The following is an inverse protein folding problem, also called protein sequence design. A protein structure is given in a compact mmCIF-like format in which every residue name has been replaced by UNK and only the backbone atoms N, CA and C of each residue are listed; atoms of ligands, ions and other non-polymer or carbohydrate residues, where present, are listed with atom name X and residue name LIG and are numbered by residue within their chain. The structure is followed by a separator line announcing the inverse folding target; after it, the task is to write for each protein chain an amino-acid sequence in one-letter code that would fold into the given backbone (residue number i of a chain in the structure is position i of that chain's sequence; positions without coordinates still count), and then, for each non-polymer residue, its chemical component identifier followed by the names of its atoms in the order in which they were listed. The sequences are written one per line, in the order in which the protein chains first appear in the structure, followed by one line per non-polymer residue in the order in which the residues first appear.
data_IF_505236414684
#
_entry.id   IF_505236414684
#
_cell.length_a   1.000
_cell.length_b   1.000
_cell.length_c   1.000
_cell.angle_alpha   90.00
_cell.angle_beta   90.00
_cell.angle_gamma   90.00
#
_symmetry.space_group_name_H-M   'P 1'
#
loop_
_entity.id
_entity.type
_entity.pdbx_description
1 polymer ?
#
# COMPACT_ATOMS: atom_id res chain seq x y z
N UNK A 1 11.38 -13.26 15.30
CA UNK A 1 10.55 -12.61 16.43
C UNK A 1 8.83 -12.22 15.95
N UNK A 2 9.05 -11.31 15.17
CA UNK A 2 7.66 -10.64 14.87
C UNK A 2 6.80 -11.65 13.50
N UNK A 3 7.43 -12.54 13.13
CA UNK A 3 6.70 -13.23 11.96
C UNK A 3 6.33 -14.19 12.86
N UNK A 4 7.32 -15.21 14.09
CA UNK A 4 6.54 -16.12 14.93
C UNK A 4 5.46 -15.59 15.70
N UNK A 5 5.61 -14.47 16.21
CA UNK A 5 4.19 -13.65 16.82
C UNK A 5 3.46 -13.53 15.99
N UNK A 6 3.38 -13.31 15.13
CA UNK A 6 2.34 -12.98 14.43
C UNK A 6 1.66 -14.62 14.04
N UNK A 7 2.22 -15.63 13.80
CA UNK A 7 2.09 -17.39 13.54
C UNK A 7 1.27 -17.50 15.18
N UNK A 8 2.01 -17.50 15.89
CA UNK A 8 1.12 -17.58 17.83
C UNK A 8 -0.07 -17.05 17.81
N UNK A 9 -0.30 -15.51 17.51
CA UNK A 9 -1.78 -14.67 17.34
C UNK A 9 -2.30 -15.25 16.18
N UNK A 10 -2.32 -16.28 14.95
CA UNK A 10 -3.02 -16.61 14.34
C UNK A 10 -3.68 -15.44 13.16
N UNK A 11 -2.49 -14.65 13.16
CA UNK A 11 -2.83 -13.27 12.15
C UNK A 11 -1.99 -13.81 10.43
N UNK A 12 -3.24 -13.76 9.75
CA UNK A 12 -2.47 -14.03 8.33
C UNK A 12 -1.65 -12.80 7.77
N UNK A 13 -0.30 -13.04 7.09
CA UNK A 13 0.29 -12.01 6.40
C UNK A 13 1.08 -12.68 5.42
N UNK A 14 1.27 -12.34 4.24
CA UNK A 14 2.26 -12.17 3.22
C UNK A 14 3.80 -12.03 2.77
N UNK A 15 3.74 -10.14 3.43
CA UNK A 15 4.81 -9.64 3.29
C UNK A 15 5.07 -8.57 4.71
N UNK A 16 6.14 -8.74 4.82
CA UNK A 16 6.82 -7.88 6.12
C UNK A 16 7.68 -6.94 5.31
N UNK A 17 8.05 -5.36 5.97
CA UNK A 17 8.11 -4.33 5.36
C UNK A 17 9.08 -3.93 6.35
N UNK A 18 10.80 -3.54 6.55
CA UNK A 18 11.11 -2.92 6.48
C UNK A 18 12.05 -1.41 6.22
N UNK A 19 11.89 -0.45 6.93
CA UNK A 19 12.17 1.22 6.90
C UNK A 19 13.68 1.26 7.11
N UNK A 20 14.05 0.58 7.89
CA UNK A 20 15.31 1.19 8.40
C UNK A 20 16.28 -0.38 8.27
N UNK A 21 16.66 -0.19 6.98
CA UNK A 21 17.51 -1.79 6.91
C UNK A 21 18.78 -1.16 6.19
N UNK A 22 18.58 0.23 5.75
CA UNK A 22 19.72 0.88 5.35
C UNK A 22 21.36 1.32 6.05
N UNK A 23 22.28 0.66 5.80
CA UNK A 23 23.46 1.37 6.14
C UNK A 23 23.94 2.89 6.34
N UNK A 24 23.30 3.63 5.18
CA UNK A 24 23.36 5.10 5.70
C UNK A 24 22.59 5.75 6.58
N UNK A 25 21.99 4.66 7.06
CA UNK A 25 20.75 4.86 8.67
C UNK A 25 21.83 4.95 9.69
N UNK A 26 22.89 4.11 9.69
CA UNK A 26 23.71 3.77 10.74
C UNK A 26 24.35 5.19 11.48
N UNK A 27 24.70 5.44 12.78
CA UNK A 27 25.20 6.63 13.23
C UNK A 27 26.77 6.58 12.52
N UNK A 28 27.79 6.04 11.79
CA UNK A 28 28.75 5.89 11.17
C UNK A 28 28.49 6.42 9.94
N UNK A 29 26.81 6.58 9.08
CA UNK A 29 26.88 7.41 7.97
C UNK A 29 26.75 6.23 6.97
N UNK A 30 27.05 5.20 7.19
CA UNK A 30 27.32 4.03 6.49
C UNK A 30 28.65 3.50 5.25
N UNK A 31 28.57 3.14 4.02
CA UNK A 31 29.80 3.01 2.78
C UNK A 31 29.18 3.74 2.03
N UNK A 32 29.39 3.78 0.47
CA UNK A 32 29.16 4.38 -0.55
C UNK A 32 28.28 3.62 -1.73
N UNK A 33 27.46 2.00 -1.37
CA UNK A 33 26.38 1.63 -1.68
C UNK A 33 24.99 2.87 -1.47
N UNK A 34 24.11 2.75 -2.55
CA UNK A 34 23.14 3.34 -2.19
C UNK A 34 22.15 2.50 -1.67
N UNK A 35 21.93 1.39 -2.18
CA UNK A 35 21.02 0.33 -1.24
C UNK A 35 21.78 -1.26 -0.76
N UNK A 36 22.54 -1.03 0.27
CA UNK A 36 23.24 -1.78 1.24
C UNK A 36 22.52 -1.76 2.60
N UNK A 37 22.79 -2.91 2.62
CA UNK A 37 21.96 -3.44 4.42
C UNK A 37 23.18 -2.90 5.24
N UNK A 38 22.53 -2.44 7.05
CA UNK A 38 23.63 -2.59 7.69
C UNK A 38 23.41 -3.52 8.14
N UNK A 39 24.78 -4.05 8.12
CA UNK A 39 25.77 -5.26 8.34
C UNK A 39 25.72 -5.67 10.00
N UNK A 40 25.15 -4.78 10.47
CA UNK A 40 25.45 -4.06 11.84
C UNK A 40 24.02 -5.02 12.60
N UNK A 41 23.21 -4.69 11.68
CA UNK A 41 21.39 -4.86 12.28
C UNK A 41 21.11 -5.93 11.33
N UNK A 42 21.78 -6.53 10.43
CA UNK A 42 21.57 -7.45 9.61
C UNK A 42 23.00 -8.49 8.99
N UNK A 43 23.45 -8.88 9.42
CA UNK A 43 24.84 -10.18 9.44
C UNK A 43 24.31 -10.64 8.32
N UNK A 44 23.64 -11.08 8.39
CA UNK A 44 23.26 -12.21 6.88
C UNK A 44 21.54 -12.01 6.53
N UNK A 45 21.77 -10.98 5.32
CA UNK A 45 20.36 -11.20 4.58
C UNK A 45 20.13 -11.23 4.31
N UNK A 46 20.76 -12.32 3.38
CA UNK A 46 20.34 -13.57 2.45
C UNK A 46 19.54 -14.68 3.26
N UNK A 47 20.19 -14.85 4.10
CA UNK A 47 19.85 -16.56 5.18
C UNK A 47 18.43 -15.62 5.92
N UNK A 48 18.44 -14.36 6.02
CA UNK A 48 16.98 -13.73 6.97
C UNK A 48 15.76 -13.87 5.63
N UNK A 49 16.03 -13.65 4.40
CA UNK A 49 15.24 -13.69 3.25
C UNK A 49 14.87 -15.03 2.98
N UNK A 50 15.34 -15.83 3.02
CA UNK A 50 15.68 -16.95 2.55
C UNK A 50 14.51 -17.78 4.13
N UNK A 51 14.54 -17.32 5.01
CA UNK A 51 14.25 -17.89 5.87
C UNK A 51 12.73 -17.26 6.47
N UNK A 52 12.39 -16.29 5.71
CA UNK A 52 10.91 -15.54 5.25
C UNK A 52 10.17 -15.78 4.42
N UNK A 53 10.68 -16.03 3.34
CA UNK A 53 10.52 -17.53 1.96
C UNK A 53 10.15 -18.93 2.28
N UNK A 54 10.69 -19.14 3.27
CA UNK A 54 10.47 -20.69 3.81
C UNK A 54 9.23 -20.29 4.38
N UNK A 55 8.90 -19.58 5.26
CA UNK A 55 7.36 -19.22 6.05
C UNK A 55 6.61 -18.85 5.33
N UNK A 56 6.25 -18.68 3.99
CA UNK A 56 5.63 -18.26 2.70
C UNK A 56 5.94 -16.04 3.46
N UNK A 57 6.51 -15.74 3.97
CA UNK A 57 6.72 -14.54 3.99
C UNK A 57 7.92 -13.42 2.89
N UNK A 58 7.23 -12.65 2.12
CA UNK A 58 7.84 -12.34 1.27
C UNK A 58 8.53 -10.78 2.14
N UNK A 59 9.50 -10.28 2.01
CA UNK A 59 10.64 -9.14 2.22
C UNK A 59 10.11 -8.04 1.03
N UNK A 60 9.49 -6.90 1.53
CA UNK A 60 9.06 -5.43 1.39
C UNK A 60 10.42 -4.52 1.92
N UNK A 61 11.42 -3.91 1.29
CA UNK A 61 12.48 -2.98 1.95
C UNK A 61 12.07 -1.23 1.29
N UNK A 62 12.18 -0.45 2.17
CA UNK A 62 12.18 0.89 2.09
C UNK A 62 13.12 1.61 1.27
N UNK A 63 13.11 2.46 0.55
CA UNK A 63 13.46 3.52 0.03
C UNK A 63 13.38 4.76 -0.30
N UNK A 64 14.30 5.97 -0.44
CA UNK A 64 13.65 7.33 -1.23
C UNK A 64 14.81 7.89 -2.06
N UNK A 65 14.75 8.85 -2.62
CA UNK A 65 14.93 9.19 -3.76
C UNK A 65 16.31 10.31 -3.70
N UNK A 66 16.71 10.40 -2.30
CA UNK A 66 17.63 11.54 -1.84
C UNK A 66 18.73 11.07 -1.35
N UNK A 67 20.20 11.51 -1.10
CA UNK A 67 21.11 11.11 -0.43
C UNK A 67 21.13 12.12 0.77
N UNK A 68 21.38 11.49 2.46
CA UNK A 68 21.92 12.38 3.12
C UNK A 68 23.11 12.93 3.22
N UNK A 69 23.60 14.65 2.95
CA UNK A 69 24.65 15.20 2.71
C UNK A 69 25.23 14.62 4.21
N UNK A 70 24.59 15.17 5.28
CA UNK A 70 25.23 14.40 6.53
C UNK A 70 24.61 13.43 7.78
N UNK A 71 25.17 12.73 7.94
CA UNK A 71 24.73 11.43 8.69
C UNK A 71 23.77 11.38 10.06
N UNK A 72 22.84 10.81 10.47
CA UNK A 72 21.97 10.41 11.12
C UNK A 72 20.81 11.94 11.06
N UNK A 73 20.18 11.83 9.79
CA UNK A 73 19.78 13.02 9.26
C UNK A 73 19.60 13.95 9.81
N UNK A 74 20.72 14.36 9.21
CA UNK A 74 21.46 15.98 9.70
C UNK A 74 21.90 16.49 11.13
N UNK A 75 21.72 15.18 12.01
CA UNK A 75 22.10 15.52 13.82
C UNK A 75 23.65 14.91 13.89
N UNK A 76 24.56 14.72 12.75
CA UNK A 76 25.61 14.61 12.56
C UNK A 76 26.62 15.79 11.66
N UNK A 77 27.99 16.19 12.48
CA UNK A 77 28.48 17.13 11.16
C UNK A 77 29.07 16.45 10.04
N UNK A 78 29.33 15.15 10.55
CA UNK A 78 30.12 13.76 9.30
C UNK A 78 29.25 14.31 7.67
N UNK A 79 29.54 14.27 6.75
CA UNK A 79 29.19 14.34 5.33
C UNK A 79 29.67 12.46 4.87
N UNK A 80 28.34 12.11 4.84
CA UNK A 80 28.29 10.56 4.47
C UNK A 80 29.08 10.41 2.98
N UNK A 81 29.94 9.03 2.89
CA UNK A 81 30.48 8.83 2.41
C UNK A 81 30.08 8.63 1.05
N UNK A 82 28.50 8.44 1.43
CA UNK A 82 27.33 7.70 -0.13
C UNK A 82 27.54 9.17 -1.05
N UNK A 83 27.14 10.31 -0.10
CA UNK A 83 27.08 11.62 -0.74
C UNK A 83 28.39 11.72 -1.51
N UNK A 84 29.68 12.06 -1.06
CA UNK A 84 30.62 12.59 -1.24
C UNK A 84 30.74 11.61 -2.68
N UNK A 85 30.68 10.12 -2.76
CA UNK A 85 30.72 9.59 -3.95
C UNK A 85 29.48 9.49 -5.42
N UNK A 86 28.55 9.72 -4.64
CA UNK A 86 27.11 10.42 -5.81
C UNK A 86 27.31 11.69 -6.23
N UNK A 87 27.82 12.90 -5.50
CA UNK A 87 28.52 13.99 -6.10
C UNK A 87 29.63 14.11 -7.17
N UNK A 88 30.77 12.95 -6.67
CA UNK A 88 31.67 12.58 -7.59
C UNK A 88 31.10 11.83 -8.75
N UNK A 89 30.02 10.98 -9.00
CA UNK A 89 30.22 10.76 -9.97
C UNK A 89 29.23 11.58 -10.91
N UNK A 90 28.46 13.00 -10.43
CA UNK A 90 27.78 13.53 -11.07
C UNK A 90 25.93 12.96 -11.19
N UNK A 91 25.73 12.14 -9.50
CA UNK A 91 24.68 11.63 -9.91
C UNK A 91 23.42 12.54 -9.00
N UNK A 92 23.65 13.65 -8.58
CA UNK A 92 23.02 14.42 -7.85
C UNK A 92 22.39 16.08 -8.85
N UNK A 93 21.01 16.37 -8.50
CA UNK A 93 20.42 17.49 -9.02
C UNK A 93 20.94 18.70 -8.47
N UNK A 94 21.40 19.45 -9.57
CA UNK A 94 22.20 20.64 -9.14
C UNK A 94 21.87 21.73 -8.99
N UNK A 95 22.38 22.94 -8.33
CA UNK A 95 21.87 24.56 -8.62
C UNK A 95 22.33 24.78 -10.20
N UNK A 96 22.10 25.84 -10.19
CA UNK A 96 21.91 26.91 -10.90
C UNK A 96 23.98 27.48 -10.98
N UNK A 97 24.41 27.23 -9.92
CA UNK A 97 25.67 27.60 -10.16
C UNK A 97 26.48 25.63 -10.44
N UNK A 98 26.12 24.85 -10.53
CA UNK A 98 26.77 23.84 -10.63
C UNK A 98 26.84 22.76 -9.45
N UNK A 99 26.97 23.20 -8.22
CA UNK A 99 27.48 22.63 -6.94
C UNK A 99 26.02 21.41 -6.74
N UNK A 100 26.04 20.49 -6.37
CA UNK A 100 24.51 20.00 -5.85
C UNK A 100 23.76 20.23 -5.22
N UNK A 101 22.44 20.27 -5.08
CA UNK A 101 21.09 20.95 -4.46
C UNK A 101 20.97 20.11 -3.09
N UNK A 102 21.56 21.15 -2.21
CA UNK A 102 21.01 20.65 -0.77
C UNK A 102 20.02 21.42 -0.16
N UNK A 103 18.96 20.57 0.19
CA UNK A 103 17.45 21.17 0.58
C UNK A 103 16.70 20.02 2.01
N UNK A 104 15.57 20.38 2.42
CA UNK A 104 14.94 19.94 3.79
C UNK A 104 13.55 19.21 2.96
N UNK A 105 13.75 18.29 2.62
CA UNK A 105 12.49 17.89 1.80
C UNK A 105 11.25 17.72 3.31
N UNK A 106 9.76 18.10 2.73
CA UNK A 106 8.80 18.74 3.49
C UNK A 106 8.83 19.39 4.84
N UNK A 107 7.62 19.36 6.07
CA UNK A 107 7.94 19.91 6.82
C UNK A 107 7.81 18.80 8.32
N UNK A 108 8.06 19.33 9.47
CA UNK A 108 7.48 18.58 10.34
C UNK A 108 9.17 17.54 10.48
N UNK A 109 9.05 16.03 10.60
CA UNK A 109 10.11 15.54 11.16
C UNK A 109 11.59 15.34 9.97
N UNK A 110 10.83 16.07 8.48
CA UNK A 110 11.90 15.99 7.51
C UNK A 110 12.57 17.40 7.21
N UNK A 111 11.87 18.61 8.14
CA UNK A 111 13.05 19.20 8.31
C UNK A 111 13.97 19.70 8.70
N UNK A 112 15.13 19.81 8.07
CA UNK A 112 16.63 20.09 8.54
C UNK A 112 17.50 18.45 7.92
N UNK A 113 16.91 18.14 7.15
CA UNK A 113 17.45 16.79 6.81
C UNK A 113 18.48 16.97 5.97
N UNK A 114 18.79 17.73 4.96
CA UNK A 114 20.25 18.14 4.20
C UNK A 114 20.60 17.28 3.46
N UNK A 115 19.45 16.83 2.22
CA UNK A 115 19.59 15.83 1.25
C UNK A 115 19.80 16.32 0.36
N UNK A 116 20.28 15.82 -1.01
CA UNK A 116 20.59 15.99 -2.03
C UNK A 116 19.90 15.03 -3.04
N UNK A 117 18.88 15.34 -3.94
CA UNK A 117 18.04 14.69 -5.07
C UNK A 117 18.73 13.79 -6.03
N UNK A 118 18.27 12.34 -5.85
CA UNK A 118 19.32 12.06 -7.23
C UNK A 118 18.62 12.32 -8.26
N UNK A 119 18.90 12.35 -9.26
CA UNK A 119 18.90 13.08 -10.89
C UNK A 119 18.73 11.75 -12.07
N UNK A 120 17.56 11.27 -11.99
CA UNK A 120 16.60 10.46 -12.87
C UNK A 120 16.70 10.28 -14.06
N UNK A 121 17.14 11.82 -14.31
CA UNK A 121 17.54 12.18 -15.85
C UNK A 121 19.13 11.36 -16.22
N UNK A 122 19.75 11.45 -15.62
CA UNK A 122 21.30 11.14 -16.02
C UNK A 122 21.43 9.42 -15.96
N UNK A 123 21.60 8.65 -17.10
CA UNK A 123 21.53 7.57 -17.63
C UNK A 123 22.62 6.48 -16.91
N UNK A 124 23.61 7.00 -16.35
CA UNK A 124 24.47 6.23 -15.17
C UNK A 124 23.95 5.67 -14.39
N UNK A 125 23.24 7.10 -13.55
CA UNK A 125 23.16 6.74 -12.68
C UNK A 125 21.60 5.91 -12.58
N UNK A 126 20.97 5.78 -13.42
CA UNK A 126 19.71 4.78 -13.99
C UNK A 126 20.14 3.61 -13.88
N UNK A 127 21.56 3.37 -14.75
CA UNK A 127 22.21 1.92 -15.11
C UNK A 127 22.51 1.47 -13.32
N UNK A 128 23.60 2.32 -12.73
CA UNK A 128 23.98 2.22 -11.02
C UNK A 128 22.91 1.45 -10.17
N UNK A 129 21.75 2.33 -10.48
CA UNK A 129 20.56 1.83 -9.30
C UNK A 129 19.98 0.35 -10.30
N UNK A 130 19.70 0.19 -10.92
CA UNK A 130 19.17 -1.14 -11.80
C UNK A 130 20.18 -2.34 -11.69
N UNK A 131 21.31 -2.32 -11.42
CA UNK A 131 22.25 -2.93 -10.62
C UNK A 131 21.82 -3.44 -9.65
N UNK A 132 21.80 -2.15 -8.63
CA UNK A 132 21.50 -2.34 -6.97
C UNK A 132 20.05 -3.07 -6.75
N UNK A 133 19.47 -2.59 -7.63
CA UNK A 133 17.76 -3.09 -7.16
C UNK A 133 17.93 -4.86 -7.75
N UNK A 134 18.29 -5.35 -9.42
CA UNK A 134 18.27 -6.64 -9.82
C UNK A 134 19.34 -6.85 -8.79
N UNK A 135 20.25 -6.28 -7.76
CA UNK A 135 20.60 -7.56 -6.62
C UNK A 135 19.46 -8.00 -5.52
N UNK A 136 19.25 -6.94 -5.32
CA UNK A 136 18.34 -7.43 -3.83
C UNK A 136 17.13 -8.30 -4.34
N UNK A 137 16.54 -8.15 -5.90
CA UNK A 137 15.84 -8.76 -6.12
C UNK A 137 16.08 -10.00 -6.23
N UNK A 138 17.67 -10.34 -7.07
CA UNK A 138 18.42 -11.71 -6.62
C UNK A 138 18.21 -12.57 -5.73
N UNK A 139 18.88 -11.34 -4.20
CA UNK A 139 18.49 -12.00 -2.93
C UNK A 139 17.04 -12.46 -2.43
N UNK A 140 16.21 -12.71 -3.48
CA UNK A 140 14.54 -12.82 -3.23
C UNK A 140 13.92 -11.50 -2.42
N UNK A 141 14.55 -10.03 -2.32
CA UNK A 141 13.35 -9.18 -1.86
C UNK A 141 12.13 -9.19 -2.68
N UNK A 142 10.74 -8.95 -2.91
CA UNK A 142 9.50 -9.14 -3.02
C UNK A 142 9.47 -7.72 -3.44
N UNK A 143 9.78 -6.63 -2.93
CA UNK A 143 9.24 -5.60 -3.69
C UNK A 143 9.91 -4.54 -3.24
N UNK A 144 9.79 -2.86 -3.36
CA UNK A 144 10.77 -1.70 -2.74
C UNK A 144 9.54 -0.91 -2.75
N UNK A 145 9.55 -0.33 -1.44
CA UNK A 145 8.28 0.92 -0.95
C UNK A 145 9.59 2.28 -1.80
N UNK A 146 8.95 3.11 -2.32
CA UNK A 146 9.62 3.79 -3.38
C UNK A 146 8.83 5.57 -2.26
N UNK A 147 9.28 5.99 -1.24
CA UNK A 147 8.80 6.40 -0.39
C UNK A 147 9.41 8.51 -0.90
N UNK A 148 8.69 9.25 -0.52
CA UNK A 148 9.04 10.50 -0.87
C UNK A 148 8.93 10.68 -2.29
N UNK A 149 9.44 11.80 -3.04
CA UNK A 149 9.82 12.34 -4.35
C UNK A 149 8.51 13.35 -4.81
N UNK A 150 8.48 13.81 -3.63
CA UNK A 150 7.03 15.06 -3.78
C UNK A 150 8.02 16.34 -4.10
N UNK A 151 9.00 16.48 -3.82
CA UNK A 151 9.88 17.94 -3.53
C UNK A 151 11.20 18.16 -4.45
N UNK A 152 11.14 18.81 -5.12
CA UNK A 152 12.41 19.23 -6.18
C UNK A 152 12.45 20.86 -6.15
N UNK A 153 13.83 21.72 -5.66
CA UNK A 153 13.77 23.24 -5.51
C UNK A 153 13.19 23.81 -7.45
N UNK A 154 12.98 24.45 -7.78
CA UNK A 154 12.24 24.53 -8.92
C UNK A 154 13.57 25.38 -9.81
N UNK A 155 14.20 25.86 -9.04
CA UNK A 155 15.63 26.46 -9.78
C UNK A 155 16.58 24.91 -10.05
N UNK A 156 15.93 24.02 -9.83
CA UNK A 156 16.98 22.75 -9.64
C UNK A 156 17.56 22.73 -10.79
N UNK A 157 18.36 22.01 -11.57
CA UNK A 157 19.24 21.78 -12.99
C UNK A 157 19.45 20.25 -12.68
N UNK A 158 18.56 19.57 -13.75
CA UNK A 158 19.18 18.54 -14.03
C UNK A 158 20.01 17.96 -14.82
N UNK A 159 20.59 16.78 -15.34
CA UNK A 159 21.53 16.16 -16.23
C UNK A 159 21.02 16.63 -17.67
N UNK A 160 19.75 16.45 -17.94
CA UNK A 160 19.06 16.26 -19.34
C UNK A 160 18.73 18.12 -19.81
N UNK A 161 19.40 18.76 -18.42
CA UNK A 161 19.01 20.35 -18.68
C UNK A 161 18.07 20.98 -18.43
N UNK A 162 16.42 19.57 -18.20
CA UNK A 162 15.96 20.66 -17.43
C UNK A 162 15.76 20.94 -15.72
N UNK A 163 14.70 22.00 -15.48
CA UNK A 163 14.94 22.85 -14.62
C UNK A 163 13.73 22.10 -13.73
N UNK A 164 14.07 22.06 -12.51
CA UNK A 164 13.25 21.93 -11.30
C UNK A 164 11.70 21.97 -11.65
N UNK A 165 11.45 23.07 -11.59
CA UNK A 165 10.15 23.89 -12.66
C UNK A 165 9.16 23.10 -13.17
N UNK A 166 10.02 22.47 -14.74
CA UNK A 166 9.37 21.71 -15.70
C UNK A 166 9.42 19.95 -14.97
N UNK A 167 10.58 19.70 -14.26
CA UNK A 167 10.65 18.64 -13.73
C UNK A 167 9.61 18.12 -12.41
N UNK A 168 9.42 18.81 -11.91
CA UNK A 168 8.88 18.78 -10.31
C UNK A 168 8.17 17.46 -10.34
N UNK A 169 6.54 17.78 -10.69
CA UNK A 169 6.03 16.18 -11.21
C UNK A 169 6.10 15.21 -11.97
N UNK A 170 7.26 15.18 -12.83
CA UNK A 170 8.21 14.06 -13.59
C UNK A 170 9.03 13.17 -12.58
N UNK A 171 9.53 13.84 -11.54
CA UNK A 171 10.17 13.57 -10.61
C UNK A 171 9.95 12.19 -10.39
N UNK A 172 8.77 12.59 -9.79
CA UNK A 172 8.06 11.44 -8.91
C UNK A 172 8.08 10.01 -9.88
N UNK A 173 7.47 10.33 -11.42
CA UNK A 173 7.42 9.45 -12.43
C UNK A 173 8.80 8.89 -12.73
N UNK A 174 10.06 8.96 -13.00
CA UNK A 174 11.17 9.06 -13.22
C UNK A 174 11.79 7.76 -12.38
N UNK A 175 11.64 8.40 -10.87
CA UNK A 175 11.51 7.16 -9.80
C UNK A 175 11.09 6.39 -9.78
N UNK A 176 9.53 6.19 -9.74
CA UNK A 176 8.99 4.77 -9.96
C UNK A 176 9.10 3.87 -10.79
N UNK A 177 9.37 5.13 -12.18
CA UNK A 177 9.58 3.88 -13.45
C UNK A 177 11.16 3.33 -13.14
N UNK A 178 12.17 4.23 -12.98
CA UNK A 178 13.38 3.30 -12.70
C UNK A 178 13.27 2.01 -11.45
N UNK A 179 12.75 2.40 -10.54
CA UNK A 179 13.00 1.20 -9.57
C UNK A 179 12.05 -0.22 -10.08
N UNK A 180 10.80 0.43 -10.30
CA UNK A 180 9.87 -0.76 -10.70
C UNK A 180 10.52 -1.20 -12.28
N UNK A 181 11.26 -1.07 -13.32
CA UNK A 181 11.49 -1.40 -14.40
C UNK A 181 13.14 -1.91 -14.24
N UNK A 182 13.90 -1.62 -13.20
CA UNK A 182 14.79 -2.51 -12.84
C UNK A 182 14.45 -3.90 -11.97
N UNK A 183 13.13 -3.75 -11.29
CA UNK A 183 12.51 -4.64 -10.44
C UNK A 183 12.13 -5.71 -11.52
N UNK A 184 11.35 -5.09 -12.25
CA UNK A 184 10.70 -6.25 -13.49
C UNK A 184 11.76 -6.85 -14.20
N UNK A 185 12.55 -6.55 -14.50
CA UNK A 185 13.67 -6.80 -15.70
C UNK A 185 14.36 -8.13 -14.93
N UNK A 186 14.76 -8.23 -13.26
CA UNK A 186 15.09 -8.79 -12.29
C UNK A 186 13.88 -9.89 -12.14
N UNK A 187 13.11 -9.27 -11.78
CA UNK A 187 11.94 -10.99 -11.77
C UNK A 187 11.06 -11.42 -12.88
N UNK A 188 11.12 -10.90 -14.04
CA UNK A 188 10.76 -11.63 -14.94
C UNK A 188 12.47 -12.73 -15.77
N UNK A 189 13.34 -12.22 -15.06
CA UNK A 189 14.38 -13.17 -15.51
C UNK A 189 14.23 -14.87 -14.62
N UNK A 190 13.93 -14.77 -13.60
CA UNK A 190 13.07 -15.59 -12.37
C UNK A 190 11.87 -16.41 -12.88
N UNK A 191 11.19 -15.93 -13.94
CA UNK A 191 9.85 -16.09 -13.77
C UNK A 191 9.05 -15.25 -12.76
N UNK A 192 9.30 -14.80 -12.41
CA UNK A 192 8.34 -13.80 -10.92
C UNK A 192 8.10 -12.70 -11.77
N UNK A 193 6.65 -11.81 -11.36
CA UNK A 193 6.14 -10.76 -11.35
C UNK A 193 6.54 -9.62 -10.47
N UNK A 194 6.92 -8.51 -10.84
CA UNK A 194 7.14 -7.29 -10.01
C UNK A 194 6.01 -6.41 -9.48
N UNK A 195 6.38 -5.66 -8.79
CA UNK A 195 5.35 -4.81 -7.97
C UNK A 195 6.22 -3.54 -7.47
N UNK A 196 5.57 -2.70 -7.38
CA UNK A 196 6.10 -1.26 -6.89
C UNK A 196 5.19 -0.49 -5.74
N UNK A 197 5.75 -0.01 -4.39
CA UNK A 197 5.02 0.73 -3.90
C UNK A 197 4.94 2.34 -3.49
N UNK A 198 4.75 2.72 -4.12
CA UNK A 198 4.99 4.28 -3.86
C UNK A 198 4.49 5.00 -3.40
N UNK A 199 4.77 6.36 -2.80
CA UNK A 199 3.97 7.18 -1.93
C UNK A 199 3.61 8.15 -3.29
N UNK A 200 4.08 9.24 -3.56
CA UNK A 200 4.04 9.61 -4.63
C UNK A 200 3.57 9.43 -6.11
N UNK A 201 2.85 10.42 -6.37
CA UNK A 201 2.32 10.26 -7.88
C UNK A 201 2.30 11.20 -8.99
N UNK A 202 2.03 10.65 -10.17
CA UNK A 202 1.42 11.47 -11.03
C UNK A 202 0.82 11.40 -12.62
N UNK A 203 0.89 11.73 -13.20
CA UNK A 203 0.10 11.15 -14.89
C UNK A 203 0.92 10.11 -15.45
N UNK A 204 0.73 8.72 -15.41
CA UNK A 204 1.74 7.83 -15.72
C UNK A 204 2.08 7.27 -14.47
N UNK A 205 1.68 7.38 -13.21
CA UNK A 205 1.95 6.19 -11.97
C UNK A 205 1.32 5.09 -11.86
N UNK A 206 0.02 4.60 -12.55
CA UNK A 206 -0.51 3.97 -12.96
C UNK A 206 -0.57 2.90 -13.28
N UNK A 207 0.77 3.17 -14.09
CA UNK A 207 2.17 1.59 -14.69
C UNK A 207 2.89 1.29 -13.57
N UNK A 208 2.85 1.60 -12.54
CA UNK A 208 3.92 1.66 -11.27
C UNK A 208 3.27 1.43 -9.90
N UNK A 209 2.29 0.32 -10.35
CA UNK A 209 1.58 -0.19 -9.05
C UNK A 209 2.31 -0.47 -8.15
N UNK A 210 1.81 -0.43 -6.29
CA UNK A 210 0.64 0.15 -5.72
C UNK A 210 1.37 1.75 -5.58
N UNK A 211 0.20 2.47 -4.40
CA UNK A 211 0.67 3.60 -3.63
C UNK A 211 0.12 3.27 -2.37
N UNK A 212 0.51 4.31 -1.75
CA UNK A 212 -0.20 4.29 0.02
C UNK A 212 -0.82 6.26 0.35
N UNK A 213 -1.70 6.60 1.03
CA UNK A 213 -1.70 8.02 1.35
C UNK A 213 -0.77 8.30 2.00
N UNK A 214 0.63 8.10 2.02
CA UNK A 214 1.54 8.92 3.08
C UNK A 214 1.67 8.49 4.63
N UNK A 215 1.98 9.67 5.28
CA UNK A 215 2.06 9.73 6.54
C UNK A 215 0.80 9.77 7.07
N UNK A 216 -0.24 9.15 7.30
CA UNK A 216 -1.57 9.83 7.76
C UNK A 216 -1.58 9.67 9.45
N UNK A 217 -2.06 10.86 10.00
CA UNK A 217 -2.55 10.16 11.32
C UNK A 217 -3.80 8.82 11.78
N UNK A 218 -3.74 8.78 12.57
CA UNK A 218 -5.14 8.23 13.43
C UNK A 218 -6.13 8.89 13.86
N UNK A 219 -6.04 10.22 13.83
CA UNK A 219 -7.07 11.13 14.53
C UNK A 219 -8.16 10.25 13.86
N UNK A 220 -9.62 10.69 15.08
CA UNK A 220 -10.78 10.58 14.47
C UNK A 220 -11.58 10.49 13.07
N UNK A 221 -11.49 12.15 12.82
CA UNK A 221 -11.52 12.61 11.55
C UNK A 221 -10.93 12.13 9.95
N UNK A 222 -9.90 11.90 10.80
CA UNK A 222 -8.86 11.82 9.17
C UNK A 222 -9.33 10.14 8.12
N UNK A 223 -9.70 9.20 8.89
CA UNK A 223 -10.10 7.85 8.17
C UNK A 223 -11.10 8.31 7.27
N UNK A 224 -12.00 9.63 7.34
CA UNK A 224 -13.50 9.65 6.50
C UNK A 224 -12.72 10.54 5.59
N UNK A 225 -11.52 11.31 5.86
CA UNK A 225 -10.64 12.16 4.48
C UNK A 225 -9.76 11.07 3.73
N UNK A 226 -9.11 10.10 4.41
CA UNK A 226 -8.16 9.13 3.81
C UNK A 226 -9.35 8.60 2.47
N UNK A 227 -10.43 7.67 3.17
CA UNK A 227 -11.15 6.91 2.17
C UNK A 227 -11.37 8.58 1.13
N UNK A 228 -11.83 9.58 1.14
CA UNK A 228 -11.94 10.68 0.10
C UNK A 228 -11.09 10.64 -0.69
N UNK A 229 -9.49 11.01 -0.24
CA UNK A 229 -8.54 10.53 -0.73
C UNK A 229 -8.52 9.49 -1.82
N UNK A 230 -8.63 8.73 -1.27
CA UNK A 230 -8.52 7.23 -2.23
C UNK A 230 -9.38 6.91 -2.98
N UNK A 231 -10.72 7.64 -2.74
CA UNK A 231 -11.12 7.58 -3.99
C UNK A 231 -11.05 8.66 -5.53
N UNK A 232 -10.61 9.70 -4.60
CA UNK A 232 -10.09 10.06 -5.75
C UNK A 232 -9.42 9.94 -6.60
N UNK A 233 -7.82 9.32 -5.37
CA UNK A 233 -7.02 8.46 -6.25
C UNK A 233 -7.37 7.65 -7.34
N UNK A 234 -8.23 6.30 -6.89
CA UNK A 234 -8.95 5.74 -7.91
C UNK A 234 -9.74 6.36 -9.23
N UNK A 235 -10.64 7.43 -8.80
CA UNK A 235 -10.90 8.13 -10.04
C UNK A 235 -9.72 8.52 -10.79
N UNK A 236 -8.58 8.93 -10.13
CA UNK A 236 -7.61 9.56 -11.15
C UNK A 236 -6.54 8.23 -11.83
N UNK A 237 -7.16 7.48 -11.64
CA UNK A 237 -6.00 5.90 -12.53
C UNK A 237 -5.72 5.40 -11.13
N UNK A 238 -4.98 6.23 -10.35
CA UNK A 238 -4.19 5.30 -9.09
C UNK A 238 -5.29 3.72 -8.49
N UNK A 239 -5.56 2.98 -8.89
CA UNK A 239 -6.57 1.93 -8.65
C UNK A 239 -5.97 0.98 -7.71
N UNK A 240 -4.73 1.05 -7.21
CA UNK A 240 -4.60 -0.54 -6.23
C UNK A 240 -3.49 1.01 -4.77
N UNK A 241 -4.39 1.09 -4.26
CA UNK A 241 -3.97 2.22 -2.78
C UNK A 241 -4.29 1.76 -1.44
N UNK A 242 -3.41 1.90 -0.19
CA UNK A 242 -3.68 1.36 0.89
C UNK A 242 -3.55 2.64 1.53
N UNK A 243 -3.47 2.42 2.42
CA UNK A 243 -3.23 3.78 3.82
C UNK A 243 -2.25 2.93 4.99
N UNK A 244 -1.92 3.47 6.20
CA UNK A 244 -1.28 3.28 7.21
C UNK A 244 -2.05 2.83 8.29
N UNK A 245 -2.60 1.33 8.13
CA UNK A 245 -3.97 0.83 9.20
C UNK A 245 -3.20 1.44 10.33
N UNK A 246 -3.98 2.12 11.29
CA UNK A 246 -3.68 2.17 12.95
C UNK A 246 -3.11 3.58 12.65
N UNK A 247 -3.05 4.51 11.57
CA UNK A 247 -2.68 5.22 11.44
C UNK A 247 -0.75 5.19 11.65
N UNK A 248 0.26 6.45 10.81
CA UNK A 248 0.97 6.04 10.75
C UNK A 248 1.51 7.18 11.78
N UNK A 249 1.04 7.70 12.84
CA UNK A 249 1.17 8.75 13.82
C UNK A 249 0.01 8.72 14.57
N UNK A 250 -0.24 8.85 15.93
CA UNK A 250 -1.09 9.41 16.63
C UNK A 250 -0.87 10.00 17.55
N UNK A 251 -0.92 11.44 18.04
CA UNK A 251 -0.57 12.39 19.13
C UNK A 251 -1.87 12.46 19.95
N UNK A 252 -1.80 12.91 21.26
CA UNK A 252 -2.71 13.00 22.25
C UNK A 252 -2.71 14.56 22.37
N UNK A 253 -3.68 15.36 23.02
CA UNK A 253 -3.62 16.56 23.47
C UNK A 253 -2.22 17.49 23.64
N UNK A 254 -1.63 16.94 24.08
CA UNK A 254 -0.30 17.46 24.43
C UNK A 254 0.96 17.62 23.50
N UNK A 255 0.33 17.05 21.74
CA UNK A 255 1.42 16.54 20.84
C UNK A 255 2.55 15.54 20.98
N UNK A 256 2.04 14.67 21.89
CA UNK A 256 3.15 13.38 22.41
C UNK A 256 2.63 12.20 21.38
N UNK A 257 3.59 11.43 20.94
CA UNK A 257 3.20 10.23 20.43
C UNK A 257 3.00 9.40 21.05
N UNK A 258 1.31 8.57 20.76
CA UNK A 258 1.13 7.46 21.92
C UNK A 258 0.37 7.02 20.92
N UNK A 259 0.23 5.12 21.37
CA UNK A 259 -0.49 4.33 20.60
C UNK A 259 -2.32 5.19 20.55
N UNK A 260 -2.59 4.97 19.19
CA UNK A 260 -4.01 5.33 18.99
C UNK A 260 -5.11 4.67 20.48
N UNK A 261 -6.32 4.99 20.24
CA UNK A 261 -7.10 4.49 21.30
C UNK A 261 -7.69 3.06 20.38
N UNK A 262 -7.94 2.24 21.25
CA UNK A 262 -8.56 0.50 20.51
C UNK A 262 -9.57 0.75 19.99
N UNK A 263 -10.62 1.47 19.59
CA UNK A 263 -11.78 1.68 18.48
C UNK A 263 -11.47 2.44 17.51
N UNK A 264 -10.30 3.63 17.88
CA UNK A 264 -9.94 4.13 16.04
C UNK A 264 -8.72 3.10 15.72
N UNK A 265 -7.94 2.55 16.33
CA UNK A 265 -7.35 1.44 15.39
C UNK A 265 -8.15 -0.10 14.76
N UNK A 266 -9.22 -0.08 15.39
CA UNK A 266 -10.37 -1.04 14.46
C UNK A 266 -10.99 -0.50 13.83
N UNK A 267 -11.54 0.60 14.05
CA UNK A 267 -11.68 1.41 12.90
C UNK A 267 -11.20 1.33 11.45
N UNK A 268 -10.02 1.94 11.61
CA UNK A 268 -8.52 1.76 10.67
C UNK A 268 -8.61 0.36 10.27
N UNK A 269 -8.34 -0.66 11.26
CA UNK A 269 -8.05 -2.16 10.67
C UNK A 269 -9.42 -2.65 9.75
N UNK A 270 -10.56 -2.25 9.90
CA UNK A 270 -11.76 -2.27 9.19
C UNK A 270 -11.87 -2.19 7.62
N UNK A 271 -11.41 -0.79 7.47
CA UNK A 271 -11.27 0.07 6.26
C UNK A 271 -10.28 -0.74 5.36
N UNK A 272 -8.78 -0.47 6.18
CA UNK A 272 -7.73 -0.86 5.59
C UNK A 272 -7.47 -2.32 5.00
N UNK A 273 -8.01 -2.88 5.78
CA UNK A 273 -8.40 -4.55 5.53
C UNK A 273 -9.14 -4.42 4.25
N UNK A 274 -9.83 -3.52 4.32
CA UNK A 274 -10.76 -3.78 2.80
C UNK A 274 -10.56 -2.88 1.56
N UNK A 275 -9.02 -2.11 1.43
CA UNK A 275 -8.31 -1.18 1.20
C UNK A 275 -7.77 -2.71 0.13
N UNK A 276 -7.65 -2.09 -1.53
CA UNK A 276 -6.43 -2.78 -2.04
C UNK A 276 -5.31 -3.53 -1.73
N UNK A 277 -4.17 -2.48 -0.91
CA UNK A 277 -3.39 -2.78 -0.24
C UNK A 277 -3.45 -2.52 1.50
N UNK A 278 -2.81 -3.46 1.96
CA UNK A 278 -3.05 -3.50 3.37
C UNK A 278 -1.77 -3.85 4.16
N UNK A 279 -1.37 -2.91 5.10
CA UNK A 279 -0.49 -2.97 5.50
C UNK A 279 -0.82 -2.42 7.37
N UNK A 280 -0.65 -2.96 8.21
CA UNK A 280 -0.42 -2.23 9.54
C UNK A 280 0.93 -1.48 9.67
N UNK A 281 1.29 -0.18 9.81
CA UNK A 281 2.07 0.50 9.84
C UNK A 281 2.18 1.93 10.76
N UNK A 282 3.50 1.87 11.68
CA UNK A 282 3.29 3.29 12.20
C UNK A 282 4.90 3.48 12.88
N UNK A 283 5.07 4.86 13.26
CA UNK A 283 6.90 5.21 13.96
C UNK A 283 6.02 5.39 15.36
N UNK A 284 7.40 5.35 15.92
CA UNK A 284 7.34 5.01 17.60
C UNK A 284 6.44 4.51 18.20
N UNK A 285 5.36 4.28 17.79
CA UNK A 285 4.34 3.54 18.47
C UNK A 285 3.86 2.18 17.99
N UNK A 286 3.90 1.21 18.41
CA UNK A 286 2.94 -0.33 17.59
C UNK A 286 1.81 -0.44 17.25
N UNK A 287 1.69 -0.91 16.13
CA UNK A 287 0.98 -0.93 15.57
C UNK A 287 0.11 -2.72 15.25
N UNK A 288 0.95 -3.66 16.35
CA UNK A 288 0.74 -4.98 16.16
C UNK A 288 -0.21 -4.91 17.13
N UNK A 289 -1.64 -6.23 16.66
CA UNK A 289 -2.73 -6.10 17.24
C UNK A 289 -2.44 -6.68 18.89
N UNK A 290 -1.43 -7.08 19.10
CA UNK A 290 -1.09 -8.08 20.41
C UNK A 290 -0.91 -7.05 21.51
N UNK A 291 -0.48 -5.43 21.23
CA UNK A 291 -0.39 -4.70 21.87
C UNK A 291 -1.72 -4.12 22.36
N UNK A 292 -2.90 -4.30 21.87
CA UNK A 292 -4.09 -3.25 22.29
C UNK A 292 -4.87 -4.61 23.15
N UNK A 293 -6.24 -4.20 23.56
CA UNK A 293 -7.13 -5.17 24.42
C UNK A 293 -7.59 -5.91 23.65
N UNK A 294 -8.02 -7.59 24.86
CA UNK A 294 -8.19 -8.63 24.12
C UNK A 294 -9.47 -8.35 23.06
N UNK A 295 -10.36 -7.60 23.59
CA UNK A 295 -11.48 -7.41 22.36
C UNK A 295 -10.59 -6.68 20.95
N UNK A 296 -10.09 -5.74 21.18
CA UNK A 296 -9.14 -4.90 19.86
C UNK A 296 -8.71 -6.46 19.24
N UNK A 297 -7.81 -7.40 19.88
CA UNK A 297 -7.05 -8.20 19.16
C UNK A 297 -8.11 -9.39 18.55
N UNK A 298 -9.49 -9.36 19.44
CA UNK A 298 -10.57 -10.35 18.38
C UNK A 298 -10.64 -10.00 17.44
N UNK A 299 -11.61 -8.43 17.46
CA UNK A 299 -11.34 -7.78 16.68
C UNK A 299 -10.74 -7.65 14.96
N UNK A 300 -9.83 -7.39 15.66
CA UNK A 300 -8.31 -7.62 14.29
C UNK A 300 -8.60 -8.90 13.63
N UNK A 301 -8.33 -9.85 14.72
CA UNK A 301 -8.69 -11.41 13.75
C UNK A 301 -9.41 -11.65 12.70
N UNK A 302 -10.89 -11.35 13.16
CA UNK A 302 -12.08 -11.59 12.45
C UNK A 302 -12.10 -10.64 11.30
N UNK A 303 -11.54 -9.17 11.34
CA UNK A 303 -11.70 -8.27 9.65
C UNK A 303 -10.12 -9.19 8.97
N UNK A 304 -9.05 -9.80 9.79
CA UNK A 304 -8.45 -10.41 9.25
C UNK A 304 -8.27 -11.77 8.36
N UNK A 305 -8.97 -12.13 8.92
CA UNK A 305 -9.37 -13.65 8.14
C UNK A 305 -10.50 -13.15 7.30
N UNK A 306 -11.51 -12.33 7.61
CA UNK A 306 -12.20 -11.92 6.27
C UNK A 306 -11.83 -11.57 4.98
N UNK A 307 -10.45 -10.89 5.18
CA UNK A 307 -9.73 -10.35 4.10
C UNK A 307 -8.84 -11.23 3.25
N UNK A 308 -8.67 -11.83 4.06
CA UNK A 308 -8.39 -13.58 3.57
C UNK A 308 -9.39 -14.49 3.14
N UNK A 309 -10.14 -14.73 3.05
CA UNK A 309 -11.09 -15.33 2.78
C UNK A 309 -11.65 -14.63 1.24
N UNK A 310 -11.74 -13.38 0.91
CA UNK A 310 -12.30 -12.12 0.02
C UNK A 310 -11.44 -11.98 -1.00
N UNK A 311 -9.86 -12.75 -0.60
CA UNK A 311 -8.59 -12.57 -1.63
C UNK A 311 -8.86 -13.42 -3.39
N UNK A 312 -10.18 -14.37 -3.06
CA UNK A 312 -9.96 -14.45 -4.82
C UNK A 312 -10.58 -13.07 -5.46
N UNK A 313 -11.71 -12.98 -4.54
CA UNK A 313 -12.89 -11.95 -5.04
C UNK A 313 -11.94 -10.52 -5.07
N UNK A 314 -10.94 -10.29 -4.49
CA UNK A 314 -10.00 -8.97 -4.94
C UNK A 314 -9.18 -9.09 -6.02
N UNK A 315 -8.63 -10.26 -5.99
CA UNK A 315 -7.34 -10.77 -7.12
C UNK A 315 -8.70 -10.43 -8.50
N UNK A 316 -9.51 -11.24 -8.61
CA UNK A 316 -10.88 -11.29 -9.76
C UNK A 316 -10.88 -9.74 -9.89
N UNK A 317 -11.33 -9.05 -9.27
CA UNK A 317 -11.42 -6.99 -9.10
C UNK A 317 -10.31 -6.55 -9.73
N UNK A 318 -9.12 -7.05 -9.15
CA UNK A 318 -7.89 -6.35 -9.40
C UNK A 318 -7.50 -6.90 -11.22
N UNK A 319 -7.44 -7.98 -11.58
CA UNK A 319 -7.37 -8.07 -13.06
C UNK A 319 -8.40 -7.52 -13.73
N UNK A 320 -9.49 -7.37 -13.21
CA UNK A 320 -10.90 -6.37 -14.23
C UNK A 320 -10.21 -4.63 -13.94
N UNK A 321 -9.46 -4.42 -13.18
CA UNK A 321 -9.15 -3.52 -13.13
C UNK A 321 -8.11 -3.20 -13.62
N UNK A 322 -7.39 -4.16 -13.90
CA UNK A 322 -6.43 -4.08 -15.19
C UNK A 322 -6.77 -3.86 -16.62
N UNK A 323 -7.83 -4.39 -16.94
CA UNK A 323 -8.17 -4.35 -18.20
C UNK A 323 -9.24 -3.44 -18.37
N UNK A 324 -10.04 -2.72 -17.29
CA UNK A 324 -10.93 -2.15 -17.94
C UNK A 324 -10.53 -0.59 -17.45
N UNK A 325 -9.37 -0.55 -16.59
CA UNK A 325 -9.30 0.74 -15.97
C UNK A 325 -9.95 1.21 -14.78
N UNK A 326 -10.89 0.36 -14.03
CA UNK A 326 -12.24 0.37 -13.77
C UNK A 326 -11.34 0.36 -12.02
N UNK A 327 -11.33 1.48 -10.92
CA UNK A 327 -10.28 1.38 -9.59
C UNK A 327 -11.27 0.33 -9.32
N UNK A 328 -10.27 -0.54 -8.00
CA UNK A 328 -11.17 -1.38 -7.16
C UNK A 328 -11.99 -0.68 -6.10
N UNK A 329 -11.93 0.27 -5.50
CA UNK A 329 -12.52 1.03 -4.54
C UNK A 329 -13.14 2.03 -5.49
N UNK A 330 -14.24 2.11 -6.19
CA UNK A 330 -15.55 2.55 -6.91
C UNK A 330 -16.23 3.75 -5.85
N UNK A 331 -16.19 4.81 -5.97
CA UNK A 331 -17.08 5.82 -5.42
C UNK A 331 -18.43 5.32 -5.67
N UNK A 332 -19.69 5.66 -4.91
CA UNK A 332 -20.87 4.98 -5.11
C UNK A 332 -21.36 5.61 -6.65
N UNK A 333 -21.17 7.08 -7.08
CA UNK A 333 -21.29 7.37 -7.99
C UNK A 333 -21.12 6.82 -9.55
N UNK A 334 -19.66 6.30 -9.31
CA UNK A 334 -18.95 5.55 -10.34
C UNK A 334 -19.71 4.05 -10.93
N UNK A 335 -20.86 3.97 -9.96
CA UNK A 335 -21.65 2.72 -9.82
C UNK A 335 -22.95 2.92 -10.34
N UNK A 336 -23.59 3.84 -10.07
CA UNK A 336 -24.87 4.08 -9.51
C UNK A 336 -25.11 5.39 -10.66
N UNK A 337 -24.70 6.03 -11.72
CA UNK A 337 -25.10 7.80 -11.93
C UNK A 337 -25.65 8.26 -11.80
N UNK A 338 -26.99 7.31 -12.44
CA UNK A 338 -28.59 8.03 -12.54
C UNK A 338 -29.15 7.99 -10.73
N UNK A 339 -28.80 7.82 -10.18
CA UNK A 339 -28.63 7.84 -8.51
C UNK A 339 -28.76 9.06 -7.66
N UNK A 340 -29.20 10.11 -7.87
CA UNK A 340 -29.13 11.59 -7.44
C UNK A 340 -28.41 11.38 -6.24
N UNK A 341 -28.61 10.46 -5.21
CA UNK A 341 -28.33 10.22 -3.65
C UNK A 341 -27.06 9.85 -3.34
N UNK A 342 -26.84 9.24 -4.18
CA UNK A 342 -24.78 8.76 -4.51
C UNK A 342 -23.91 9.73 -4.79
N UNK A 343 -24.51 11.36 -5.12
CA UNK A 343 -23.86 12.06 -6.00
C UNK A 343 -22.43 12.77 -4.81
N UNK A 344 -23.36 13.10 -3.54
CA UNK A 344 -22.27 13.17 -2.70
C UNK A 344 -21.75 12.41 -1.35
N UNK A 345 -22.38 10.77 -1.75
CA UNK A 345 -21.92 10.55 -0.85
C UNK A 345 -20.35 9.55 -0.86
N UNK A 346 -19.76 9.83 0.38
CA UNK A 346 -18.69 9.65 0.62
C UNK A 346 -18.48 8.91 1.81
N UNK A 347 -19.28 8.50 2.40
CA UNK A 347 -19.00 7.16 3.55
C UNK A 347 -19.16 6.10 3.02
N UNK A 348 -19.15 5.52 1.88
CA UNK A 348 -19.29 4.17 1.50
C UNK A 348 -18.52 4.15 0.12
N UNK A 349 -18.43 2.76 -0.36
CA UNK A 349 -17.67 2.82 -1.41
C UNK A 349 -18.59 1.36 -2.35
N UNK A 350 -17.84 1.37 -3.31
CA UNK A 350 -18.43 -0.41 -3.99
C UNK A 350 -16.65 -0.73 -3.86
N UNK A 351 -16.42 -2.15 -3.59
CA UNK A 351 -15.27 -2.65 -3.89
C UNK A 351 -15.79 -3.75 -5.14
N UNK A 352 -14.73 -3.36 -6.19
CA UNK A 352 -15.26 -4.20 -7.53
C UNK A 352 -17.12 -3.39 -7.91
N UNK A 353 -17.51 -4.25 -8.56
CA UNK A 353 -19.03 -3.80 -9.05
C UNK A 353 -19.94 -4.64 -7.97
N UNK A 354 -19.20 -5.87 -6.79
CA UNK A 354 -20.14 -6.75 -6.50
C UNK A 354 -20.53 -5.98 -4.95
N UNK A 355 -19.31 -6.12 -4.33
CA UNK A 355 -19.20 -5.62 -3.13
C UNK A 355 -19.59 -4.20 -2.37
N UNK A 356 -20.67 -3.68 -1.72
CA UNK A 356 -20.65 -2.75 -1.25
C UNK A 356 -19.96 -2.49 0.61
N UNK A 357 -18.93 -1.58 0.54
CA UNK A 357 -18.63 -1.66 2.05
C UNK A 357 -18.74 0.21 2.55
N UNK A 358 -19.30 -0.42 3.67
CA UNK A 358 -19.70 0.81 4.44
C UNK A 358 -18.85 1.14 5.85
N UNK A 359 -17.68 1.53 6.21
CA UNK A 359 -16.89 1.47 6.94
C UNK A 359 -17.55 2.75 7.88
N UNK A 360 -17.46 2.12 9.28
CA UNK A 360 -18.18 2.93 10.44
C UNK A 360 -16.63 3.95 10.89
N UNK A 361 -17.05 5.08 10.91
CA UNK A 361 -16.81 6.68 11.34
C UNK A 361 -16.72 7.20 12.35
N UNK A 362 -16.79 8.42 13.14
CA UNK A 362 -17.39 9.03 14.26
C UNK A 362 -18.43 9.41 14.21
N UNK A 363 -19.60 8.95 13.61
CA UNK A 363 -20.86 9.23 13.74
C UNK A 363 -21.51 8.46 14.64
N UNK A 364 -22.65 8.89 14.99
CA UNK A 364 -23.46 9.03 16.35
C UNK A 364 -24.30 7.62 15.99
N UNK A 365 -24.96 7.72 14.85
CA UNK A 365 -25.68 6.40 14.26
C UNK A 365 -24.93 5.95 12.52
N UNK A 366 -24.62 4.88 12.90
CA UNK A 366 -24.56 4.29 11.13
C UNK A 366 -25.09 4.31 10.27
N UNK A 367 -25.48 5.79 9.21
CA UNK A 367 -26.52 5.42 8.30
C UNK A 367 -25.69 5.04 7.01
N UNK A 368 -26.17 3.22 6.47
CA UNK A 368 -25.84 3.44 4.92
C UNK A 368 -27.08 3.36 4.45
N UNK A 369 -26.53 3.67 2.69
CA UNK A 369 -27.22 3.94 1.63
C UNK A 369 -26.99 2.17 0.73
N UNK A 370 -28.66 1.70 0.92
CA UNK A 370 -28.34 1.15 -0.26
C UNK A 370 -29.10 1.36 -1.66
N UNK A 371 -28.49 1.28 -3.25
CA UNK A 371 -29.17 2.15 -4.10
C UNK A 371 -29.75 0.83 -4.22
N UNK A 372 -31.07 1.37 -5.45
CA UNK A 372 -32.08 0.66 -6.43
C UNK A 372 -31.55 -0.80 -6.65
N UNK A 373 -32.52 -1.99 -6.14
CA UNK A 373 -32.21 -3.21 -6.48
C UNK A 373 -32.01 -4.27 -5.06
N UNK A 374 -31.58 -5.49 -5.34
CA UNK A 374 -31.76 -6.65 -4.31
C UNK A 374 -30.20 -6.64 -3.42
N UNK A 375 -30.67 -6.68 -1.99
CA UNK A 375 -29.11 -7.12 -1.41
C UNK A 375 -28.78 -7.81 -0.37
N UNK A 376 -27.72 -8.81 -0.22
CA UNK A 376 -27.61 -9.48 0.92
C UNK A 376 -26.74 -8.80 1.88
N UNK A 377 -26.94 -8.60 2.73
CA UNK A 377 -25.65 -8.46 4.12
C UNK A 377 -25.20 -9.65 4.02
N UNK A 378 -23.35 -9.53 3.97
CA UNK A 378 -22.80 -10.66 3.77
C UNK A 378 -22.92 -11.68 4.50
N UNK A 379 -22.36 -11.35 5.72
CA UNK A 379 -22.47 -11.72 6.78
C UNK A 379 -22.95 -13.11 7.28
N UNK A 380 -24.71 -12.55 7.50
CA UNK A 380 -26.08 -12.94 8.16
C UNK A 380 -26.44 -13.67 6.58
N UNK A 381 -26.32 -13.37 5.66
CA UNK A 381 -27.17 -13.61 4.25
C UNK A 381 -28.60 -13.38 4.18
N UNK A 382 -28.82 -12.27 5.13
CA UNK A 382 -30.16 -11.43 5.22
C UNK A 382 -30.53 -11.05 3.55
N UNK A 383 -31.51 -10.83 2.70
CA UNK A 383 -32.17 -9.92 1.86
C UNK A 383 -32.61 -8.41 2.28
N UNK A 384 -32.28 -7.50 1.80
CA UNK A 384 -33.08 -6.42 1.69
C UNK A 384 -33.23 -6.05 0.42
N UNK A 385 -34.40 -4.68 0.51
CA UNK A 385 -34.53 -4.18 -0.82
C UNK A 385 -33.94 -2.86 -0.62
N UNK A 386 -33.17 -2.60 -1.43
CA UNK A 386 -32.73 -1.38 -1.87
C UNK A 386 -33.22 -0.08 -1.89
N UNK A 387 -32.20 1.22 -2.72
CA UNK A 387 -33.38 2.47 -2.88
C UNK A 387 -33.62 3.25 -1.41
N UNK A 388 -33.01 2.91 -0.68
CA UNK A 388 -33.10 3.51 1.13
C UNK A 388 -31.79 3.14 1.64
N UNK A 389 -32.29 4.54 2.99
CA UNK A 389 -31.55 4.01 3.95
C UNK A 389 -31.67 2.91 4.81
N UNK A 390 -30.64 2.22 5.47
CA UNK A 390 -30.87 1.60 6.71
C UNK A 390 -29.76 1.85 7.38
N UNK A 391 -30.15 1.67 8.72
CA UNK A 391 -29.19 1.74 9.84
C UNK A 391 -28.45 0.72 10.41
N UNK A 392 -26.98 0.83 10.32
CA UNK A 392 -26.15 -0.39 10.95
C UNK A 392 -25.34 -0.07 12.38
N UNK A 393 -25.67 -1.96 12.97
CA UNK A 393 -24.71 -1.17 14.45
C UNK A 393 -23.24 -1.33 14.03
N UNK A 394 -22.67 -0.41 14.94
CA UNK A 394 -21.05 0.08 14.80
C UNK A 394 -20.57 -1.65 16.14
N UNK A 395 -20.25 -2.47 15.29
CA UNK A 395 -19.92 -3.38 15.85
C UNK A 395 -18.18 -3.49 15.39
N UNK A 396 -17.37 -3.86 16.75
CA UNK A 396 -15.81 -3.40 16.00
C UNK A 396 -15.79 -4.94 15.48
N UNK A 397 -15.73 -6.42 15.87
CA UNK A 397 -15.30 -7.09 15.16
C UNK A 397 -16.27 -7.12 13.62
N UNK A 398 -16.67 -6.23 13.18
CA UNK A 398 -17.58 -6.52 12.09
C UNK A 398 -17.49 -5.03 10.98
N UNK A 399 -17.65 -5.05 9.63
CA UNK A 399 -17.31 -4.47 8.84
C UNK A 399 -18.67 -4.63 7.91
N UNK A 400 -19.94 -3.91 8.05
CA UNK A 400 -21.20 -3.61 7.36
C UNK A 400 -20.19 -3.79 5.75
N UNK A 401 -20.48 -5.29 5.01
CA UNK A 401 -20.95 -5.61 4.13
C UNK A 401 -22.24 -5.82 2.88
N UNK A 402 -22.06 -5.21 1.99
CA UNK A 402 -23.60 -5.92 1.17
C UNK A 402 -22.97 -6.40 -0.17
N UNK A 403 -24.13 -7.39 -0.46
CA UNK A 403 -23.88 -8.26 -1.48
C UNK A 403 -24.66 -7.23 -3.07
N UNK A 404 -24.50 -6.70 -3.54
CA UNK A 404 -25.30 -6.37 -4.65
C UNK A 404 -26.34 -7.53 -5.86
N UNK A 405 -27.26 -7.51 -5.82
CA UNK A 405 -28.39 -8.49 -6.91
C UNK A 405 -27.28 -8.79 -8.32
N UNK A 406 -27.41 -10.08 -8.78
CA UNK A 406 -27.14 -10.45 -9.97
C UNK A 406 -25.12 -11.04 -9.61
N UNK A 407 -24.56 -10.49 -8.35
CA UNK A 407 -23.27 -10.71 -8.59
C UNK A 407 -22.84 -12.50 -7.90
N UNK A 408 -21.63 -12.45 -7.84
CA UNK A 408 -21.02 -13.20 -6.73
C UNK A 408 -20.24 -13.14 -6.40
N UNK A 409 -19.07 -13.48 -5.11
CA UNK A 409 -18.07 -13.59 -4.80
C UNK A 409 -17.65 -14.84 -4.53
N UNK A 410 -16.51 -15.46 -5.14
CA UNK A 410 -15.33 -16.50 -4.63
C UNK A 410 -15.02 -16.09 -3.41
N UNK A 411 -14.80 -16.97 -2.84
CA UNK A 411 -14.27 -16.39 -1.06
C UNK A 411 -13.49 -18.00 -1.01
N UNK A 412 -12.22 -17.94 -0.49
CA UNK A 412 -11.81 -18.90 0.51
C UNK A 412 -12.35 -19.72 1.72
N UNK A 413 -12.37 -20.88 1.83
CA UNK A 413 -13.31 -22.04 2.74
C UNK A 413 -12.75 -21.16 4.03
N UNK A 414 -11.78 -21.11 4.40
CA UNK A 414 -10.69 -20.91 5.56
C UNK A 414 -9.85 -19.59 5.36
N UNK A 415 -9.75 -19.00 5.97
CA UNK A 415 -8.29 -17.90 6.25
C UNK A 415 -6.77 -18.95 6.17
N UNK A 416 -6.12 -18.70 5.35
CA UNK A 416 -4.56 -19.75 5.20
C UNK A 416 -3.61 -18.38 5.95
N UNK A 417 -2.98 -18.54 6.96
CA UNK A 417 -1.75 -18.24 7.63
C UNK A 417 -1.11 -17.09 6.48
N UNK A 418 -0.69 -17.71 4.87
CA UNK A 418 0.00 -17.19 3.58
C UNK A 418 -0.94 -17.81 2.82
N UNK A 419 -0.83 -17.06 1.99
CA UNK A 419 -1.90 -17.07 0.06
C UNK A 419 -0.35 -18.41 -0.01
N UNK A 420 -1.11 -19.11 -1.23
CA UNK A 420 -0.45 -20.64 -2.18
C UNK A 420 -1.62 -20.77 -3.01
N UNK A 421 -0.96 -21.66 -4.49
CA UNK A 421 -1.47 -21.85 -4.99
C UNK A 421 -2.86 -23.10 -4.85
N UNK A 422 -2.02 -23.57 -3.68
CA UNK A 422 -3.59 -24.71 -3.08
C UNK A 422 -4.78 -23.87 -2.50
N UNK A 423 -4.58 -22.86 -1.96
CA UNK A 423 -5.59 -22.68 -1.61
C UNK A 423 -6.84 -22.01 -2.42
N UNK A 424 -6.38 -22.01 -3.66
CA UNK A 424 -7.65 -21.77 -4.38
C UNK A 424 -8.08 -22.58 -5.18
N UNK A 425 -7.40 -24.00 -4.90
CA UNK A 425 -8.06 -25.26 -5.75
C UNK A 425 -9.95 -25.42 -5.19
N UNK A 426 -9.96 -24.99 -4.28
CA UNK A 426 -11.52 -25.07 -3.37
C UNK A 426 -11.78 -23.67 -3.07
N UNK A 427 -12.96 -23.00 -3.55
CA UNK A 427 -13.69 -21.97 -3.95
C UNK A 427 -15.26 -21.65 -3.21
N UNK A 428 -15.69 -21.17 -2.05
CA UNK A 428 -16.92 -21.11 -1.68
C UNK A 428 -17.35 -20.26 -2.35
N UNK A 429 -18.67 -20.12 -2.99
CA UNK A 429 -19.61 -18.81 -3.78
C UNK A 429 -20.38 -18.51 -3.02
N UNK A 430 -20.50 -16.88 -2.70
CA UNK A 430 -21.81 -16.35 -2.37
C UNK A 430 -22.25 -15.53 -3.29
N UNK A 431 -23.76 -15.90 -3.39
CA UNK A 431 -24.30 -15.40 -4.63
C UNK A 431 -25.95 -14.64 -4.12
N UNK A 432 -25.86 -13.20 -4.82
CA UNK A 432 -27.00 -12.88 -4.80
C UNK A 432 -27.77 -12.89 -5.68
N UNK A 433 -27.97 -13.84 -6.73
CA UNK A 433 -28.34 -14.11 -8.02
C UNK A 433 -30.14 -14.32 -8.10
N UNK A 434 -30.75 -13.48 -9.16
CA UNK A 434 -32.01 -13.84 -9.70
C UNK A 434 -31.89 -14.05 -11.12
N UNK A 435 -30.98 -13.74 -11.89
CA UNK A 435 -31.37 -14.36 -13.65
C UNK A 435 -29.67 -14.48 -14.13
N UNK A 436 -28.07 -14.28 -13.93
CA UNK A 436 -27.07 -14.34 -14.25
C UNK A 436 -25.89 -13.97 -13.09
N UNK A 437 -25.45 -15.14 -14.03
CA UNK A 437 -23.78 -15.42 -12.97
C UNK A 437 -22.90 -14.81 -13.70
N UNK A 438 -21.47 -14.37 -13.15
CA UNK A 438 -20.58 -13.29 -13.75
C UNK A 438 -19.10 -14.25 -13.58
N UNK A 439 -17.89 -14.56 -14.68
CA UNK A 439 -17.39 -14.70 -14.43
C UNK A 439 -16.07 -14.58 -13.31
N UNK A 440 -15.10 -15.50 -12.42
CA UNK A 440 -14.35 -15.00 -12.35
C UNK A 440 -12.88 -15.40 -12.41
N UNK A 441 -12.02 -14.37 -12.38
CA UNK A 441 -10.91 -14.57 -12.96
C UNK A 441 -9.74 -14.74 -11.88
N UNK A 442 -9.31 -16.13 -12.02
CA UNK A 442 -8.03 -16.70 -10.78
C UNK A 442 -6.44 -17.31 -11.84
N UNK A 443 -5.63 -17.12 -10.98
CA UNK A 443 -4.21 -17.31 -11.76
C UNK A 443 -3.33 -18.13 -10.55
N UNK A 444 -2.36 -18.11 -10.79
CA UNK A 444 -1.24 -18.79 -10.12
C UNK A 444 -0.86 -17.85 -8.77
N UNK A 445 -0.99 -16.30 -8.79
CA UNK A 445 -0.49 -15.17 -8.43
C UNK A 445 1.09 -15.00 -8.73
N UNK A 446 1.71 -15.60 -9.48
CA UNK A 446 3.21 -15.77 -9.57
C UNK A 446 3.35 -15.24 -11.24
N UNK A 447 3.11 -16.41 -12.43
CA UNK A 447 3.41 -16.12 -13.74
C UNK A 447 2.68 -15.39 -14.45
N UNK A 448 1.30 -15.30 -14.13
CA UNK A 448 0.07 -14.64 -14.73
C UNK A 448 -0.56 -15.39 -15.02
N UNK A 449 -0.32 -16.79 -15.25
CA UNK A 449 -0.92 -18.21 -15.83
C UNK A 449 -2.29 -18.25 -15.21
N UNK A 450 -3.58 -17.83 -15.72
CA UNK A 450 -5.08 -18.61 -16.17
C UNK A 450 -5.23 -19.74 -15.66
N UNK A 451 -5.31 -19.78 -14.24
CA UNK A 451 -5.97 -21.09 -13.90
C UNK A 451 -7.11 -21.82 -13.70
N UNK A 452 -7.82 -20.93 -14.17
CA UNK A 452 -9.56 -20.91 -14.20
C UNK A 452 -10.37 -19.69 -14.12
N UNK A 453 -11.24 -20.17 -15.21
CA UNK A 453 -12.62 -18.93 -15.65
C UNK A 453 -13.83 -19.98 -15.00
N UNK A 454 -14.35 -19.45 -13.91
CA UNK A 454 -15.65 -19.95 -13.27
C UNK A 454 -16.89 -19.59 -13.97
N UNK A 455 -17.24 -20.17 -15.31
CA UNK A 455 -18.57 -19.60 -16.18
C UNK A 455 -19.58 -19.96 -15.44
N UNK A 456 -21.19 -19.25 -15.35
CA UNK A 456 -22.25 -19.62 -15.02
C UNK A 456 -22.70 -20.16 -15.94
N UNK A 457 -22.80 -21.57 -15.84
CA UNK A 457 -23.88 -22.53 -16.64
C UNK A 457 -25.04 -22.99 -16.13
N UNK A 458 -26.32 -22.66 -16.27
CA UNK A 458 -27.63 -23.10 -16.01
C UNK A 458 -28.23 -23.48 -14.85
#
# INVERSE_FOLDING_TARGET
ETVEKMERFGMSADVIHIDGWLDTMSPDGGGKDLLAFDEKRFPNPEEMIASLKKKGIHLSLWMFPYVQKKAMWGRSDRTTEQYLYMKERGFLVKRPDGEPYTFSPGEGDAAGMGVAALDFTNPELVAYLTERVARLMRMGVGVIKTDFSEEIPEDAVFWDGSTGLAAHNKYTLLYAKTIYEASRAAKEAMGERALLWGRSGFAGSQNYPANWAGDSSAAKNNLAAILNGGLSMGMSGISFWGFDIGGFYHCDEEGKRVMPPGEEYIRSVQMGLMAPLSRSHGQETPREPWFYSKEAQKAFLAVNKLRYRLLPYLYSTAYETHWRGLPMMRAMLLEFQEDLTVRQLSTQYMLGESLLVAPVFDQQIHHIYLPAGSWIEFETGNRMPGGRWIVSEKKLDKIPLYLRENRMIPTLLEAPMHIGEENFRRLRVVMNVTDRMEQVYYDDGVTGKAAAVLGGGQ
#
